data_IF_300233945473
#
_entry.id   IF_300233945473
#
_cell.length_a   1.000
_cell.length_b   1.000
_cell.length_c   1.000
_cell.angle_alpha   90.00
_cell.angle_beta   90.00
_cell.angle_gamma   90.00
#
_symmetry.space_group_name_H-M   'P 1'
#
loop_
_entity.id
_entity.type
_entity.pdbx_description
1 polymer ?
#
# COMPACT_ATOMS: atom_id res chain seq x y z
N UNK A 1 20.89 24.40 -0.79
CA UNK A 1 21.65 24.26 0.52
C UNK A 1 20.13 23.77 1.58
N UNK A 2 20.10 23.12 1.45
CA UNK A 2 18.92 21.92 2.59
C UNK A 2 18.87 23.33 3.97
N UNK A 3 17.46 23.49 3.93
CA UNK A 3 17.19 24.39 5.01
C UNK A 3 17.08 23.13 6.66
N UNK A 4 17.83 23.65 7.72
CA UNK A 4 17.22 23.10 9.32
C UNK A 4 16.09 23.33 9.65
N UNK A 5 15.63 21.98 10.82
CA UNK A 5 14.62 21.28 11.51
C UNK A 5 14.10 22.65 12.12
N UNK A 6 12.72 22.82 12.21
CA UNK A 6 12.03 23.98 12.96
C UNK A 6 11.01 24.78 12.42
N UNK A 7 9.94 23.80 12.03
CA UNK A 7 8.42 24.95 11.09
C UNK A 7 7.82 23.80 11.45
N UNK A 8 6.25 23.58 12.03
CA UNK A 8 5.40 22.79 11.52
C UNK A 8 4.80 22.35 10.19
N UNK A 9 5.77 21.03 9.53
CA UNK A 9 5.16 20.69 8.42
C UNK A 9 3.99 20.94 7.99
N UNK A 10 3.15 22.28 7.47
CA UNK A 10 1.73 22.35 6.85
C UNK A 10 2.58 21.07 5.39
N UNK A 11 1.98 19.87 5.75
CA UNK A 11 2.06 18.93 4.64
C UNK A 11 2.00 19.69 2.74
N UNK A 12 2.63 20.23 1.92
CA UNK A 12 2.63 20.79 1.07
C UNK A 12 1.97 19.43 0.15
N UNK A 13 0.84 19.05 -0.17
CA UNK A 13 0.40 17.82 -0.62
C UNK A 13 0.87 16.52 -1.20
N UNK A 14 1.55 15.96 -0.05
CA UNK A 14 1.87 14.63 -0.11
C UNK A 14 0.70 13.76 -1.32
N UNK A 15 1.34 12.84 -2.07
CA UNK A 15 0.35 12.34 -2.93
C UNK A 15 0.81 10.73 -2.58
N UNK A 16 0.45 10.20 -2.35
CA UNK A 16 0.13 8.35 -2.63
C UNK A 16 0.60 8.25 -3.71
N UNK A 17 2.15 7.61 -3.86
CA UNK A 17 2.65 6.86 -5.29
C UNK A 17 2.46 5.65 -5.77
N UNK A 18 2.42 4.84 -6.77
CA UNK A 18 2.66 3.64 -7.31
C UNK A 18 3.42 3.29 -8.01
N UNK A 19 4.48 2.51 -8.28
CA UNK A 19 5.29 2.61 -8.98
C UNK A 19 4.43 1.71 -10.52
N UNK A 20 4.71 2.08 -11.94
CA UNK A 20 4.18 1.78 -13.28
C UNK A 20 4.41 0.51 -13.14
N UNK A 21 6.06 -0.43 -12.88
CA UNK A 21 6.74 -1.22 -13.06
C UNK A 21 6.23 -2.25 -11.51
N UNK A 22 4.78 -2.49 -11.69
CA UNK A 22 4.44 -3.93 -10.71
C UNK A 22 4.64 -4.97 -11.60
N UNK A 23 4.83 -6.74 -10.69
CA UNK A 23 4.65 -7.81 -11.07
C UNK A 23 3.21 -8.10 -10.30
N UNK A 24 2.67 -9.13 -10.79
CA UNK A 24 1.46 -9.94 -10.61
C UNK A 24 1.87 -10.62 -9.13
N UNK A 25 3.24 -11.36 -9.51
CA UNK A 25 3.94 -12.00 -8.26
C UNK A 25 4.11 -11.64 -7.20
N UNK A 26 4.07 -9.89 -7.29
CA UNK A 26 4.70 -9.48 -6.13
C UNK A 26 3.51 -9.94 -4.42
N UNK A 27 4.02 -10.22 -3.74
CA UNK A 27 3.19 -10.19 -2.54
C UNK A 27 2.95 -8.79 -1.66
N UNK A 28 4.21 -7.82 -2.06
CA UNK A 28 3.67 -6.25 -1.59
C UNK A 28 4.30 -4.88 -2.22
N UNK A 29 3.28 -4.19 -2.86
CA UNK A 29 3.73 -3.21 -3.99
C UNK A 29 4.57 -2.30 -3.07
N UNK A 30 5.41 -1.95 -3.51
CA UNK A 30 6.63 -0.44 -3.26
C UNK A 30 5.39 1.13 -3.17
N UNK A 31 4.55 0.99 -2.45
CA UNK A 31 3.98 1.99 -2.20
C UNK A 31 4.39 3.04 -1.54
N UNK A 32 4.78 4.71 -1.80
CA UNK A 32 5.22 5.84 -1.33
C UNK A 32 4.46 6.93 -1.44
N UNK A 33 5.06 7.66 -0.28
CA UNK A 33 4.51 9.16 0.28
C UNK A 33 5.30 10.14 -0.97
N UNK A 34 4.80 10.79 -1.40
CA UNK A 34 5.86 12.19 -1.99
C UNK A 34 5.37 13.14 -2.17
N UNK A 35 5.75 14.02 -1.91
CA UNK A 35 5.64 15.92 -2.32
C UNK A 35 5.21 15.44 -3.78
N UNK A 36 4.41 16.65 -4.35
CA UNK A 36 3.64 16.74 -5.93
C UNK A 36 4.81 17.00 -7.47
N UNK A 37 6.08 17.76 -6.39
CA UNK A 37 7.29 18.36 -6.96
C UNK A 37 8.09 17.28 -7.43
N UNK A 38 8.43 16.27 -5.99
CA UNK A 38 9.36 15.35 -6.49
C UNK A 38 8.33 13.90 -7.18
N UNK A 39 7.27 13.95 -7.39
CA UNK A 39 6.80 12.49 -8.56
C UNK A 39 7.41 12.79 -9.70
N UNK A 40 8.20 11.12 -10.10
CA UNK A 40 8.50 11.18 -11.57
C UNK A 40 7.00 10.64 -11.82
N UNK A 41 6.51 11.13 -12.64
CA UNK A 41 5.52 10.62 -13.28
C UNK A 41 6.02 9.89 -14.56
N UNK A 42 7.23 9.54 -15.04
CA UNK A 42 7.19 8.13 -15.97
C UNK A 42 7.39 7.45 -15.30
N UNK A 43 7.84 7.49 -14.06
CA UNK A 43 7.87 6.09 -13.14
C UNK A 43 6.77 5.31 -12.07
N UNK A 44 5.88 6.48 -11.73
CA UNK A 44 5.02 6.38 -11.00
C UNK A 44 3.65 6.80 -11.24
N UNK A 45 2.46 6.35 -10.69
CA UNK A 45 0.98 7.21 -10.93
C UNK A 45 0.78 7.46 -9.79
N UNK A 46 0.34 8.83 -9.41
CA UNK A 46 -0.41 9.26 -8.08
C UNK A 46 -1.43 8.86 -8.10
N UNK A 47 -2.30 8.67 -7.32
CA UNK A 47 -2.84 8.14 -6.43
C UNK A 47 -4.15 9.18 -5.53
N UNK A 48 -5.32 9.79 -5.42
CA UNK A 48 -5.73 10.81 -4.97
C UNK A 48 -5.95 10.01 -3.28
N UNK A 49 -5.14 10.48 -2.74
CA UNK A 49 -5.76 10.30 -1.00
C UNK A 49 -4.08 11.23 0.18
N UNK A 50 -4.99 11.70 0.88
CA UNK A 50 -3.84 12.15 1.94
C UNK A 50 -3.96 11.33 2.97
N UNK A 51 -4.69 10.10 3.43
CA UNK A 51 -4.37 8.98 4.24
C UNK A 51 -3.43 8.00 4.97
N UNK A 52 -2.67 8.21 5.76
CA UNK A 52 -1.96 7.34 5.89
C UNK A 52 -2.39 5.81 6.14
N UNK A 53 -3.39 5.82 6.74
CA UNK A 53 -4.09 4.59 6.86
C UNK A 53 -4.62 3.96 5.78
N UNK A 54 -4.93 4.90 4.28
CA UNK A 54 -4.76 4.08 3.27
C UNK A 54 -3.76 3.61 2.73
N UNK A 55 -2.67 4.65 2.86
CA UNK A 55 -1.36 4.23 2.20
C UNK A 55 -1.15 2.46 2.89
N UNK A 56 -1.44 2.60 4.19
CA UNK A 56 -1.38 0.98 5.00
C UNK A 56 -1.90 -0.16 4.19
N UNK A 57 -3.31 0.37 3.86
CA UNK A 57 -4.16 -0.95 3.30
C UNK A 57 -3.50 -1.03 1.63
N UNK A 58 -2.67 0.21 1.15
CA UNK A 58 -2.01 -0.18 -0.08
C UNK A 58 -0.86 -1.08 0.06
N UNK A 59 -0.01 -0.68 1.00
CA UNK A 59 0.93 -1.28 1.12
C UNK A 59 1.34 -2.81 1.63
N UNK A 60 -0.14 -3.03 1.91
CA UNK A 60 -0.36 -4.42 2.77
C UNK A 60 -0.33 -5.16 1.58
N UNK A 61 -0.62 -6.39 1.65
CA UNK A 61 -0.69 -7.88 0.43
C UNK A 61 -2.18 -8.01 0.22
N UNK A 62 -3.32 -7.32 1.04
CA UNK A 62 -4.25 -6.97 0.13
C UNK A 62 -4.96 -6.23 -0.90
N UNK A 63 -4.13 -4.63 -1.39
CA UNK A 63 -4.03 -4.38 -2.28
C UNK A 63 -3.35 -5.61 -3.58
N UNK A 64 -2.47 -6.14 -3.96
CA UNK A 64 -2.28 -6.80 -4.18
C UNK A 64 -3.17 -8.26 -4.72
N UNK A 65 -3.42 -8.41 -4.02
CA UNK A 65 -4.29 -9.35 -3.82
C UNK A 65 -5.91 -9.29 -4.84
N UNK A 66 -5.90 -7.79 -4.50
CA UNK A 66 -7.14 -7.37 -5.04
C UNK A 66 -6.95 -6.84 -6.61
N UNK A 67 -5.87 -6.14 -6.68
CA UNK A 67 -5.41 -6.11 -8.45
C UNK A 67 -5.36 -7.45 -9.11
N UNK A 68 -4.43 -8.54 -8.67
CA UNK A 68 -4.35 -9.98 -9.78
C UNK A 68 -6.18 -10.11 -9.49
N UNK A 69 -7.30 -10.11 -8.81
CA UNK A 69 -8.78 -10.24 -9.13
C UNK A 69 -9.18 -9.68 -9.97
N UNK A 70 -9.05 -8.20 -10.32
CA UNK A 70 -9.67 -7.53 -11.36
C UNK A 70 -8.60 -6.99 -12.36
N UNK A 71 -7.78 -7.37 -12.90
CA UNK A 71 -6.48 -7.03 -13.22
C UNK A 71 -6.99 -7.41 -14.90
N UNK A 72 -6.90 -6.94 -15.95
CA UNK A 72 -7.11 -7.89 -17.20
C UNK A 72 -5.39 -8.25 -17.49
N UNK A 73 -5.51 -9.81 -17.97
CA UNK A 73 -3.94 -9.99 -18.27
C UNK A 73 -3.40 -9.56 -19.16
N UNK A 74 -3.85 -8.71 -20.03
CA UNK A 74 -3.99 -7.80 -21.10
C UNK A 74 -3.22 -6.63 -20.95
N UNK A 75 -3.26 -6.23 -20.02
CA UNK A 75 -2.86 -4.67 -19.61
C UNK A 75 -1.53 -4.96 -18.37
N UNK A 76 -0.54 -4.07 -17.91
CA UNK A 76 -0.10 -3.70 -16.94
C UNK A 76 -0.67 -3.99 -15.57
N UNK A 77 -0.14 -4.31 -15.06
CA UNK A 77 -0.55 -3.93 -13.12
C UNK A 77 -0.56 -2.72 -13.08
N UNK A 78 0.68 -1.90 -13.31
CA UNK A 78 0.88 -0.41 -13.24
C UNK A 78 -0.32 -0.05 -13.70
N UNK A 79 -0.79 0.14 -14.87
CA UNK A 79 -1.80 0.90 -15.67
C UNK A 79 -3.28 0.67 -14.97
N UNK A 80 -3.61 -0.77 -14.14
CA UNK A 80 -5.21 -0.35 -13.72
C UNK A 80 -4.44 -0.24 -12.29
N UNK A 81 -3.72 -0.60 -11.99
CA UNK A 81 -3.55 -0.22 -10.11
C UNK A 81 -4.69 0.94 -10.02
N UNK A 82 -4.72 1.83 -10.76
CA UNK A 82 -5.94 3.38 -10.44
C UNK A 82 -6.98 2.69 -10.63
N UNK A 83 -7.56 2.30 -11.66
CA UNK A 83 -8.59 1.48 -11.46
C UNK A 83 -9.18 0.75 -10.35
N UNK A 84 -7.94 -0.42 -9.56
CA UNK A 84 -8.04 -1.13 -8.66
C UNK A 84 -8.23 -0.59 -7.90
N UNK A 85 -7.35 0.72 -7.32
CA UNK A 85 -7.75 1.36 -6.38
C UNK A 85 -9.14 2.13 -5.94
N UNK A 86 -9.50 2.44 -7.26
CA UNK A 86 -10.49 3.07 -7.55
C UNK A 86 -12.08 2.16 -7.01
N UNK A 87 -11.88 1.08 -7.14
CA UNK A 87 -12.61 -0.20 -7.10
C UNK A 87 -12.48 -0.87 -5.77
N UNK A 88 -11.39 -0.11 -5.13
CA UNK A 88 -10.72 -1.16 -4.00
C UNK A 88 -11.94 -0.92 -3.04
N UNK A 89 -12.75 -2.37 -2.24
CA UNK A 89 -13.21 -2.25 -0.95
C UNK A 89 -12.93 -2.03 0.12
N UNK A 90 -12.70 -0.47 0.17
CA UNK A 90 -12.03 0.19 1.76
C UNK A 90 -12.90 -0.14 2.87
N UNK A 91 -12.51 -0.81 3.62
CA UNK A 91 -13.48 -0.55 5.42
C UNK A 91 -13.60 0.25 5.80
N UNK A 92 -14.87 0.32 6.60
CA UNK A 92 -15.17 1.83 7.58
C UNK A 92 -14.45 1.37 8.75
N UNK A 93 -13.14 2.76 8.28
CA UNK A 93 -12.29 2.37 10.48
C UNK A 93 -12.85 3.40 11.42
N UNK A 94 -13.06 2.76 12.53
CA UNK A 94 -13.00 3.65 13.47
C UNK A 94 -11.82 4.11 13.74
N UNK A 95 -11.61 4.71 14.81
CA UNK A 95 -10.33 5.94 15.20
C UNK A 95 -9.45 5.12 15.71
N UNK A 96 -9.74 4.22 16.80
CA UNK A 96 -8.58 2.98 16.98
C UNK A 96 -8.07 2.37 15.83
N UNK A 97 -8.15 2.04 14.75
CA UNK A 97 -8.44 1.29 13.52
C UNK A 97 -7.28 2.01 12.79
N UNK A 98 -7.91 3.52 12.48
CA UNK A 98 -7.32 3.89 11.69
C UNK A 98 -5.75 4.73 11.81
N UNK A 99 -5.52 5.43 13.24
CA UNK A 99 -4.51 5.11 13.92
C UNK A 99 -3.76 4.21 14.18
N UNK A 100 -4.06 2.93 14.40
CA UNK A 100 -2.81 1.20 14.01
C UNK A 100 -2.88 0.88 12.50
N UNK A 101 -3.33 1.40 12.05
CA UNK A 101 -2.67 1.27 10.58
C UNK A 101 -2.01 2.57 10.26
N UNK A 102 -2.29 3.60 10.55
CA UNK A 102 -0.78 4.52 10.16
C UNK A 102 -0.15 4.59 10.99
N UNK A 103 0.16 3.90 12.49
CA UNK A 103 1.36 3.18 13.16
C UNK A 103 2.42 2.16 12.20
N UNK A 104 1.19 1.24 12.16
CA UNK A 104 1.81 -0.06 11.54
C UNK A 104 2.73 0.45 10.06
N UNK A 105 2.07 0.99 9.22
CA UNK A 105 2.64 1.81 7.79
C UNK A 105 3.87 2.77 8.53
N UNK A 106 3.91 3.44 9.22
CA UNK A 106 4.89 4.14 9.83
C UNK A 106 5.96 3.19 10.00
N UNK A 107 6.00 2.13 10.75
CA UNK A 107 6.94 1.03 11.19
C UNK A 107 7.63 0.54 9.78
N UNK A 108 6.83 -0.16 9.13
CA UNK A 108 7.16 0.10 7.29
C UNK A 108 7.69 0.68 6.74
N UNK A 109 7.48 2.20 6.75
CA UNK A 109 8.55 3.47 6.03
C UNK A 109 9.74 3.33 6.84
N UNK A 110 9.22 3.42 8.17
CA UNK A 110 11.29 3.18 9.55
C UNK A 110 11.81 2.04 8.80
N UNK A 111 11.47 0.85 8.53
CA UNK A 111 11.80 -0.89 8.16
C UNK A 111 12.56 -0.35 7.08
N UNK A 112 12.05 0.34 5.70
CA UNK A 112 12.30 0.80 4.50
C UNK A 112 13.65 1.98 4.53
N UNK A 113 13.73 2.87 5.34
CA UNK A 113 14.49 3.89 5.81
C UNK A 113 15.57 3.13 5.93
N UNK A 114 15.98 2.49 6.71
CA UNK A 114 17.65 1.69 6.88
C UNK A 114 18.07 1.31 5.70
N UNK A 115 17.43 0.92 4.72
CA UNK A 115 17.96 0.19 3.10
C UNK A 115 18.34 1.62 2.36
N UNK A 116 18.46 2.60 2.91
CA UNK A 116 18.66 3.98 2.29
C UNK A 116 19.77 3.91 0.98
N UNK A 117 20.73 2.83 0.42
CA UNK A 117 21.61 2.68 -0.19
C UNK A 117 20.82 2.04 -1.60
N UNK A 118 19.65 1.57 -1.59
CA UNK A 118 19.27 0.68 -2.56
C UNK A 118 17.88 1.14 -3.42
N UNK A 119 17.43 1.34 -4.50
CA UNK A 119 16.27 1.67 -5.10
C UNK A 119 14.92 0.90 -4.53
N UNK A 120 14.27 1.75 -4.09
CA UNK A 120 12.48 1.42 -3.45
C UNK A 120 12.02 0.22 -4.59
N UNK A 121 12.29 -0.07 -5.92
CA UNK A 121 11.57 -0.98 -6.65
C UNK A 121 12.66 -1.98 -6.67
N UNK A 122 14.29 -2.36 -6.75
CA UNK A 122 14.98 -3.51 -6.57
C UNK A 122 15.04 -4.03 -5.20
N UNK A 123 14.47 -3.57 -3.81
CA UNK A 123 14.04 -3.97 -3.05
C UNK A 123 13.19 -5.11 -2.51
N UNK A 124 11.88 -4.23 -3.62
CA UNK A 124 10.43 -5.18 -3.95
C UNK A 124 10.49 -6.07 -4.87
N UNK A 125 11.38 -5.99 -5.89
CA UNK A 125 11.39 -7.00 -6.77
C UNK A 125 12.31 -7.78 -6.61
N UNK A 126 13.08 -8.22 -5.73
CA UNK A 126 13.70 -9.37 -5.17
C UNK A 126 12.61 -10.57 -5.02
N UNK A 127 13.47 -11.41 -5.15
CA UNK A 127 13.19 -12.46 -4.70
C UNK A 127 12.46 -13.01 -3.16
N UNK A 128 12.98 -12.15 -2.29
CA UNK A 128 12.61 -12.38 -0.60
C UNK A 128 12.89 -11.07 0.02
N UNK A 129 11.70 -10.53 0.37
CA UNK A 129 12.21 -8.90 1.46
C UNK A 129 13.34 -8.76 2.07
N UNK A 130 13.90 -8.32 2.75
CA UNK A 130 14.87 -8.13 4.16
C UNK A 130 13.97 -8.58 4.78
N UNK A 131 14.35 -9.37 6.18
CA UNK A 131 13.18 -9.83 7.21
C UNK A 131 13.01 -8.54 7.83
N UNK A 132 13.63 -7.75 8.66
CA UNK A 132 12.95 -6.53 9.53
C UNK A 132 11.85 -6.02 8.00
N UNK A 133 11.76 -5.94 6.98
CA UNK A 133 10.89 -5.27 6.12
C UNK A 133 9.65 -6.35 6.19
N UNK A 134 10.23 -7.62 5.73
CA UNK A 134 8.92 -8.77 6.22
C UNK A 134 8.41 -8.37 6.81
N UNK A 135 8.91 -8.68 8.46
CA UNK A 135 8.28 -8.63 9.55
C UNK A 135 7.34 -7.16 9.60
N UNK A 136 7.73 -5.85 9.03
CA UNK A 136 6.79 -4.87 9.36
C UNK A 136 5.55 -4.65 8.24
N UNK A 137 5.47 -5.28 7.56
CA UNK A 137 4.27 -6.18 6.30
C UNK A 137 3.69 -7.20 6.59
N UNK A 138 4.48 -7.90 7.66
CA UNK A 138 3.11 -8.76 8.20
C UNK A 138 2.60 -8.51 9.50
N UNK A 139 3.48 -7.39 10.09
CA UNK A 139 2.69 -7.17 11.25
C UNK A 139 1.14 -6.09 10.74
N UNK A 140 1.42 -5.03 9.82
CA UNK A 140 0.31 -4.81 9.16
C UNK A 140 -0.49 -5.25 8.45
N UNK A 141 -0.32 -6.20 7.88
CA UNK A 141 -1.30 -7.48 7.10
C UNK A 141 -2.30 -7.79 8.57
N UNK A 142 -1.61 -8.64 9.45
CA UNK A 142 -2.08 -8.95 10.81
C UNK A 142 -3.34 -8.18 11.31
N UNK A 143 -2.99 -6.30 11.33
CA UNK A 143 -3.72 -5.67 11.53
C UNK A 143 -5.35 -5.38 10.73
N UNK A 144 -5.35 -5.96 9.35
CA UNK A 144 -5.71 -5.56 8.25
C UNK A 144 -6.43 -7.08 8.79
N UNK A 145 -5.76 -8.19 8.71
CA UNK A 145 -6.96 -9.55 8.65
C UNK A 145 -8.00 -9.18 10.00
N UNK A 146 -7.56 -8.68 11.20
CA UNK A 146 -8.08 -8.06 12.26
C UNK A 146 -9.20 -7.03 11.90
N UNK A 147 -9.15 -6.11 11.02
CA UNK A 147 -10.30 -5.18 10.54
C UNK A 147 -10.86 -5.83 9.70
N UNK A 148 -10.78 -6.66 9.11
CA UNK A 148 -11.76 -7.77 8.07
C UNK A 148 -12.24 -8.60 8.87
N UNK A 149 -12.10 -9.03 10.19
CA UNK A 149 -12.57 -9.97 10.69
C UNK A 149 -12.21 -11.59 9.89
N UNK A 150 -10.68 -11.38 9.73
CA UNK A 150 -10.84 -12.66 9.07
C UNK A 150 -9.35 -13.35 10.12
N UNK A 151 -9.74 -14.62 10.37
CA UNK A 151 -7.83 -15.25 11.33
C UNK A 151 -6.52 -14.81 10.50
N UNK A 152 -5.50 -14.85 11.89
CA UNK A 152 -4.26 -14.74 11.41
C UNK A 152 -4.14 -15.89 10.28
N UNK A 153 -4.47 -16.83 9.87
CA UNK A 153 -3.99 -17.80 9.18
C UNK A 153 -4.55 -17.64 7.59
N UNK A 154 -5.50 -16.66 7.32
CA UNK A 154 -6.46 -16.55 6.07
C UNK A 154 -5.27 -16.42 5.23
N UNK A 155 -5.74 -17.13 4.08
CA UNK A 155 -4.86 -17.24 2.89
C UNK A 155 -5.54 -16.44 1.84
N UNK A 156 -4.66 -15.65 0.55
CA UNK A 156 -5.35 -15.13 -0.59
C UNK A 156 -6.57 -15.92 -1.08
N UNK A 157 -7.13 -16.65 -0.96
CA UNK A 157 -8.17 -16.84 -1.09
C UNK A 157 -9.59 -16.23 -0.57
N UNK A 158 -8.98 -16.59 0.81
CA UNK A 158 -10.09 -16.32 1.92
C UNK A 158 -9.85 -14.29 2.30
N UNK A 159 -9.24 -13.91 1.86
CA UNK A 159 -9.32 -12.54 1.87
C UNK A 159 -9.87 -11.81 0.83
N UNK A 160 -9.21 -12.75 -1.02
CA UNK A 160 -10.06 -11.92 -1.68
C UNK A 160 -11.88 -12.53 -1.54
N UNK A 161 -12.52 -13.39 -0.98
CA UNK A 161 -13.57 -13.60 -0.94
C UNK A 161 -14.26 -12.57 -0.07
N UNK A 162 -13.72 -11.90 0.90
CA UNK A 162 -13.61 -10.86 1.99
C UNK A 162 -14.20 -9.87 1.28
N UNK A 163 -12.96 -9.56 0.56
CA UNK A 163 -12.75 -8.36 -0.43
C UNK A 163 -13.84 -8.38 -1.74
N UNK A 164 -14.71 -9.37 -2.12
CA UNK A 164 -15.38 -9.13 -3.20
C UNK A 164 -17.11 -9.70 -2.72
N UNK A 165 -17.16 -9.88 -1.71
CA UNK A 165 -18.09 -9.59 -0.78
C UNK A 165 -18.33 -7.98 -0.29
N UNK A 166 -17.70 -7.18 0.50
CA UNK A 166 -17.83 -5.84 0.09
C UNK A 166 -17.61 -5.25 -0.68
N UNK A 167 -17.52 -5.24 -1.89
CA UNK A 167 -17.63 -4.77 -3.63
C UNK A 167 -18.99 -5.03 -3.99
N UNK A 168 -19.01 -5.81 -3.83
CA UNK A 168 -20.74 -6.43 -3.82
C UNK A 168 -21.58 -5.48 -3.10
N UNK A 169 -21.16 -5.22 -2.12
CA UNK A 169 -22.08 -4.57 -0.61
C UNK A 169 -21.98 -3.10 -1.28
N UNK A 170 -21.04 -2.29 -1.27
CA UNK A 170 -20.98 -1.40 -1.97
C UNK A 170 -21.10 -0.90 -2.83
N UNK A 171 -21.21 -1.30 -3.91
CA UNK A 171 -21.68 -1.26 -5.68
C UNK A 171 -23.12 -1.02 -5.61
N UNK A 172 -23.97 -1.53 -4.37
CA UNK A 172 -25.64 -1.27 -4.39
C UNK A 172 -26.25 0.15 -4.17
#
# INVERSE_FOLDING_TARGET
MPPILGAKAVWDFSSIVIPKRLRTKDTYFAIEVLPADQIDRAEFHGLPSDSLAIVGILASSFFPIWVRAISDRTVTVGEESASAYNNFPFPDLSKSQNKLLEEKVGIVFKARSILSFNKLSDIYSGQVLPEHLLIAHEDLDEALLGIFGLPLEANDAEILEVLMKRFVELSK
#
